data_IF_953100600368
#
_entry.id   IF_953100600368
#
_cell.length_a   1.000
_cell.length_b   1.000
_cell.length_c   1.000
_cell.angle_alpha   90.00
_cell.angle_beta   90.00
_cell.angle_gamma   90.00
#
_symmetry.space_group_name_H-M   'P 1'
#
loop_
_entity.id
_entity.type
_entity.pdbx_description
1 polymer ?
#
# COMPACT_ATOMS: atom_id res chain seq x y z
N UNK A 1 -0.71 26.25 -10.38
CA UNK A 1 -1.35 25.13 -9.35
C UNK A 1 -2.63 25.91 -8.56
N UNK A 2 -3.06 25.48 -7.72
CA UNK A 2 -4.78 26.29 -7.32
C UNK A 2 -5.18 25.04 -6.29
N UNK A 3 -4.02 24.51 -5.36
CA UNK A 3 -4.16 23.79 -4.23
C UNK A 3 -5.63 23.94 -3.43
N UNK A 4 -5.95 24.47 -3.14
CA UNK A 4 -7.38 25.10 -2.76
C UNK A 4 -9.09 25.12 -2.90
N UNK A 5 -8.73 25.03 -4.75
CA UNK A 5 -9.50 24.38 -5.70
C UNK A 5 -9.69 22.94 -5.87
N UNK A 6 -8.42 22.41 -5.60
CA UNK A 6 -7.97 20.91 -6.28
C UNK A 6 -7.39 20.46 -7.00
N UNK A 7 -6.11 19.79 -6.66
CA UNK A 7 -5.20 19.24 -7.66
C UNK A 7 -5.04 17.89 -7.29
N UNK A 8 -4.44 17.43 -8.61
CA UNK A 8 -3.74 15.84 -8.31
C UNK A 8 -2.35 15.57 -8.63
N UNK A 9 -1.60 15.40 -7.58
CA UNK A 9 0.00 15.04 -7.55
C UNK A 9 0.17 14.09 -7.36
N UNK A 10 1.10 13.74 -7.86
CA UNK A 10 2.32 12.07 -8.15
C UNK A 10 3.37 12.32 -7.13
N UNK A 11 3.45 11.55 -6.50
CA UNK A 11 4.39 11.75 -5.61
C UNK A 11 5.19 9.70 -5.62
N UNK A 12 6.26 9.62 -5.30
CA UNK A 12 7.06 8.74 -5.28
C UNK A 12 7.56 8.83 -3.57
N UNK A 13 7.01 7.44 -3.27
CA UNK A 13 6.94 7.62 -1.90
C UNK A 13 8.08 6.97 -1.45
N UNK A 14 8.59 7.29 -0.68
CA UNK A 14 10.35 6.48 -0.29
C UNK A 14 10.11 5.60 0.30
N UNK A 15 11.05 4.45 0.66
CA UNK A 15 10.90 3.07 1.44
C UNK A 15 10.90 3.62 2.75
N UNK A 16 10.56 2.82 3.64
CA UNK A 16 9.91 3.55 5.24
C UNK A 16 9.54 4.38 5.65
N UNK A 17 8.66 4.88 4.90
CA UNK A 17 7.51 6.45 4.95
C UNK A 17 6.35 5.17 4.56
N UNK A 18 5.63 5.65 5.73
CA UNK A 18 3.73 5.46 5.57
C UNK A 18 3.59 6.29 4.15
N UNK A 19 2.53 6.09 3.59
CA UNK A 19 1.46 6.61 2.70
C UNK A 19 0.96 8.11 3.78
N UNK A 20 0.23 7.74 4.85
CA UNK A 20 -0.09 8.95 5.57
C UNK A 20 1.73 9.61 5.61
N UNK A 21 2.17 9.23 6.07
CA UNK A 21 3.91 10.82 6.52
C UNK A 21 3.33 11.09 5.00
N UNK A 22 3.65 10.65 3.67
CA UNK A 22 3.54 11.72 2.44
C UNK A 22 2.70 12.71 2.32
N UNK A 23 1.65 11.96 2.46
CA UNK A 23 0.14 13.33 3.01
C UNK A 23 0.48 14.31 3.32
N UNK A 24 1.10 14.10 5.22
CA UNK A 24 1.20 15.22 6.06
C UNK A 24 2.24 15.54 5.76
N UNK A 25 3.37 15.68 5.13
CA UNK A 25 4.55 16.26 4.73
C UNK A 25 4.35 17.00 3.27
N UNK A 26 3.67 16.74 2.37
CA UNK A 26 3.06 17.41 1.36
C UNK A 26 2.22 18.49 1.53
N UNK A 27 0.94 17.86 2.64
CA UNK A 27 0.39 19.35 3.16
C UNK A 27 0.55 20.26 3.97
N UNK A 28 2.14 19.81 4.65
CA UNK A 28 3.02 20.47 5.42
C UNK A 28 3.12 21.99 4.90
N UNK A 29 4.09 21.28 3.68
CA UNK A 29 5.00 22.44 2.79
C UNK A 29 3.83 23.07 1.81
N UNK A 30 2.77 22.21 1.31
CA UNK A 30 1.55 23.46 1.04
C UNK A 30 0.96 24.37 1.62
N UNK A 31 0.93 23.77 2.47
CA UNK A 31 0.26 25.32 3.26
C UNK A 31 1.26 26.51 3.47
N UNK A 32 2.67 25.85 3.85
CA UNK A 32 3.32 27.37 4.10
C UNK A 32 3.72 27.93 3.15
N UNK A 33 3.84 27.16 1.86
CA UNK A 33 3.81 28.00 0.33
C UNK A 33 2.56 28.87 0.31
N UNK A 34 1.27 28.60 0.60
CA UNK A 34 0.08 29.15 0.05
C UNK A 34 0.00 30.13 1.39
N UNK A 35 0.59 29.93 2.48
CA UNK A 35 0.13 30.89 3.89
C UNK A 35 -0.81 30.38 4.00
N UNK A 36 -1.63 28.66 4.54
CA UNK A 36 -2.92 28.68 4.78
C UNK A 36 -2.66 27.76 5.91
N UNK A 37 -3.06 27.88 7.18
CA UNK A 37 -3.11 27.04 8.02
C UNK A 37 -3.76 25.67 7.80
N UNK A 38 -4.59 24.87 7.64
CA UNK A 38 -5.33 24.15 6.84
C UNK A 38 -6.01 23.78 5.83
N UNK A 39 -5.79 23.09 5.27
CA UNK A 39 -5.95 22.56 3.72
C UNK A 39 -6.39 20.99 3.60
N UNK A 40 -7.74 20.54 2.87
CA UNK A 40 -7.41 19.21 2.91
C UNK A 40 -6.75 18.52 1.78
N UNK A 41 -6.17 17.19 2.66
CA UNK A 41 -5.30 16.97 1.37
C UNK A 41 -5.57 14.72 1.89
N UNK A 42 -5.45 14.14 0.66
CA UNK A 42 -5.48 12.78 0.49
C UNK A 42 -4.72 12.20 0.03
N UNK A 43 -5.01 10.82 -0.54
CA UNK A 43 -4.23 9.88 -1.02
C UNK A 43 -4.98 8.75 -1.98
N UNK A 44 -5.04 8.01 -2.89
CA UNK A 44 -5.64 7.37 -3.50
C UNK A 44 -4.91 6.23 -3.40
N UNK A 45 -5.09 5.45 -2.27
CA UNK A 45 -4.45 3.82 -1.96
C UNK A 45 -3.47 3.47 -1.23
N UNK A 46 -3.26 2.81 -0.71
CA UNK A 46 -2.20 2.80 0.10
C UNK A 46 -0.87 1.91 -0.19
N UNK A 47 0.26 2.44 0.02
CA UNK A 47 1.28 1.85 0.12
C UNK A 47 2.43 1.27 1.54
N UNK A 48 2.42 0.62 1.65
CA UNK A 48 3.23 -0.32 2.83
C UNK A 48 4.56 0.36 3.38
N UNK A 49 5.32 0.34 4.26
CA UNK A 49 6.51 1.24 4.43
C UNK A 49 7.32 0.60 3.84
N UNK A 50 7.47 -0.75 3.71
CA UNK A 50 8.84 -1.22 2.22
C UNK A 50 8.18 -1.20 0.85
N UNK A 51 7.33 -1.13 0.45
CA UNK A 51 6.86 -0.70 -0.45
C UNK A 51 7.37 0.97 -1.59
N UNK A 52 7.85 1.26 -2.67
CA UNK A 52 8.52 2.36 -2.87
C UNK A 52 7.61 2.65 -4.06
N UNK A 53 7.16 3.54 -4.56
CA UNK A 53 6.21 3.83 -5.98
C UNK A 53 5.32 5.20 -6.17
N UNK A 54 4.48 5.07 -6.94
CA UNK A 54 3.39 6.30 -6.95
C UNK A 54 2.89 6.25 -6.43
N UNK A 55 2.69 7.15 -5.45
CA UNK A 55 1.06 7.82 -4.67
C UNK A 55 0.20 8.99 -5.39
N UNK A 56 -0.87 8.80 -5.59
CA UNK A 56 -1.92 9.51 -6.38
C UNK A 56 -2.18 10.29 -4.57
N UNK A 57 -1.62 11.49 -4.52
CA UNK A 57 -2.61 12.61 -3.44
C UNK A 57 -3.38 13.95 -4.16
N UNK A 58 -4.50 13.76 -3.80
CA UNK A 58 -5.31 15.38 -4.25
C UNK A 58 -5.26 16.05 -2.82
N UNK A 59 -5.22 17.39 -3.38
CA UNK A 59 -5.85 18.36 -2.65
C UNK A 59 -7.21 19.25 -2.88
N UNK A 60 -7.67 20.15 -1.69
CA UNK A 60 -8.66 20.97 -1.61
C UNK A 60 -9.98 19.84 -2.20
N UNK A 61 -10.96 20.34 -3.34
CA UNK A 61 -12.05 19.74 -3.69
C UNK A 61 -11.87 18.51 -4.46
N UNK A 62 -10.45 18.14 -5.10
CA UNK A 62 -10.19 16.87 -5.72
C UNK A 62 -9.82 15.71 -4.78
N UNK A 63 -9.78 16.27 -3.51
CA UNK A 63 -10.18 15.05 -2.55
C UNK A 63 -11.56 14.07 -2.70
N UNK A 64 -12.72 14.47 -3.09
CA UNK A 64 -13.99 13.56 -3.45
C UNK A 64 -13.68 12.84 -4.88
N UNK A 65 -12.84 12.96 -5.64
CA UNK A 65 -11.92 12.21 -6.77
C UNK A 65 -11.33 10.87 -6.03
N UNK A 66 -10.75 10.91 -5.08
CA UNK A 66 -10.12 9.88 -4.15
C UNK A 66 -10.62 8.54 -4.72
N UNK A 67 -11.69 8.23 -4.62
CA UNK A 67 -11.67 7.07 -4.58
C UNK A 67 -12.03 6.74 -6.38
N UNK A 68 -12.33 7.71 -7.48
CA UNK A 68 -12.31 7.58 -9.36
C UNK A 68 -10.36 6.74 -8.98
N UNK A 69 -9.92 7.21 -8.39
CA UNK A 69 -8.31 6.83 -8.74
C UNK A 69 -8.60 5.10 -7.96
N UNK A 70 -9.08 5.10 -7.57
CA UNK A 70 -9.01 3.64 -6.45
C UNK A 70 -9.15 2.93 -7.62
N UNK A 71 -10.02 3.08 -8.22
CA UNK A 71 -10.57 1.66 -9.12
C UNK A 71 -9.74 1.78 -10.64
N UNK A 72 -9.00 1.82 -10.75
CA UNK A 72 -7.96 2.28 -12.07
C UNK A 72 -7.17 1.37 -11.78
N UNK A 73 -6.74 0.95 -12.95
CA UNK A 73 -5.70 -0.78 -13.05
C UNK A 73 -4.21 0.05 -11.98
N UNK A 74 -3.57 -1.08 -11.54
CA UNK A 74 -2.43 -0.62 -10.70
C UNK A 74 -1.32 -1.89 -11.73
N UNK A 75 -0.37 -1.44 -11.09
CA UNK A 75 1.10 -2.47 -11.60
C UNK A 75 1.85 -2.30 -10.81
N UNK A 76 2.41 -3.81 -10.37
CA UNK A 76 3.29 -4.04 -9.04
C UNK A 76 4.94 -4.82 -9.62
N UNK A 77 5.92 -4.33 -9.35
CA UNK A 77 7.08 -4.76 -9.15
C UNK A 77 7.02 -5.89 -8.27
N UNK A 78 6.95 -7.18 -7.58
CA UNK A 78 7.30 -7.98 -6.52
C UNK A 78 8.21 -8.70 -6.53
N UNK A 79 9.18 -8.59 -5.74
CA UNK A 79 10.10 -9.53 -5.29
C UNK A 79 10.14 -10.18 -4.55
N UNK A 80 9.79 -11.98 -4.80
CA UNK A 80 9.64 -13.10 -3.70
C UNK A 80 10.63 -13.48 -3.05
N UNK A 81 11.06 -13.57 -2.14
CA UNK A 81 11.82 -14.74 -1.43
C UNK A 81 10.99 -15.83 -1.66
N UNK A 82 11.76 -17.03 -2.29
CA UNK A 82 11.47 -18.46 -1.83
C UNK A 82 11.97 -18.91 -0.57
N UNK A 83 11.78 -20.53 -0.49
CA UNK A 83 11.94 -20.98 1.05
C UNK A 83 11.85 -20.41 1.79
N UNK A 84 10.91 -19.65 2.33
CA UNK A 84 10.82 -19.19 3.68
C UNK A 84 9.44 -18.29 3.61
N UNK A 85 8.86 -18.00 4.93
CA UNK A 85 7.83 -17.20 5.47
C UNK A 85 8.29 -16.59 6.40
N UNK A 86 7.12 -15.46 6.72
CA UNK A 86 7.18 -14.67 8.00
C UNK A 86 5.45 -14.37 8.24
N UNK A 87 5.08 -14.03 9.43
CA UNK A 87 3.67 -13.90 9.91
C UNK A 87 2.75 -12.64 8.94
N UNK A 88 3.90 -11.90 8.11
CA UNK A 88 3.06 -10.50 7.55
C UNK A 88 3.39 -10.86 6.19
N UNK A 89 3.87 -12.00 5.72
CA UNK A 89 4.12 -12.37 4.71
C UNK A 89 4.82 -11.58 3.10
N UNK A 90 5.53 -10.67 4.50
CA UNK A 90 6.57 -9.21 3.93
C UNK A 90 7.81 -9.43 5.21
N UNK A 91 8.59 -8.52 5.11
CA UNK A 91 10.01 -8.52 5.29
C UNK A 91 9.91 -7.32 6.68
N UNK A 92 8.80 -7.78 7.04
CA UNK A 92 8.61 -6.57 8.83
C UNK A 92 8.54 -7.31 9.56
N UNK A 93 8.51 -8.58 9.69
CA UNK A 93 8.48 -9.64 10.54
C UNK A 93 10.00 -10.66 10.13
N UNK A 94 10.36 -10.81 11.25
CA UNK A 94 11.72 -12.30 11.12
C UNK A 94 10.87 -13.57 10.74
N UNK A 95 11.95 -14.38 10.00
CA UNK A 95 11.74 -15.35 9.01
C UNK A 95 11.00 -16.52 10.23
N UNK A 96 9.44 -16.93 10.03
CA UNK A 96 9.34 -17.85 10.98
C UNK A 96 9.51 -19.52 10.68
N UNK A 97 9.70 -19.48 9.09
CA UNK A 97 9.88 -21.13 9.29
C UNK A 97 10.76 -21.02 7.28
N UNK A 98 11.36 -22.08 7.26
CA UNK A 98 12.24 -22.33 6.15
C UNK A 98 12.08 -23.42 5.62
N UNK A 99 11.62 -23.50 4.08
CA UNK A 99 11.81 -24.50 3.32
C UNK A 99 12.64 -25.11 2.58
N UNK A 100 12.82 -26.51 2.03
CA UNK A 100 13.73 -26.25 0.81
C UNK A 100 13.24 -25.43 -0.51
N UNK A 101 14.38 -25.78 -1.44
CA UNK A 101 14.09 -24.42 -3.29
C UNK A 101 14.13 -25.61 -3.88
N UNK A 102 15.17 -26.29 -3.44
CA UNK A 102 16.16 -27.52 -4.93
C UNK A 102 15.16 -27.83 -5.49
N UNK A 103 13.47 -27.95 -5.65
CA UNK A 103 12.89 -28.80 -6.52
C UNK A 103 11.62 -27.53 -7.13
N UNK A 104 12.65 -26.31 -7.20
CA UNK A 104 11.88 -24.89 -7.46
C UNK A 104 12.60 -24.95 -9.14
N UNK A 105 11.68 -24.52 -10.26
CA UNK A 105 12.29 -24.32 -11.26
C UNK A 105 11.58 -23.04 -12.05
N UNK A 106 11.84 -22.07 -12.88
CA UNK A 106 11.43 -21.78 -13.47
C UNK A 106 10.28 -21.85 -14.44
N UNK A 107 10.21 -23.05 -14.84
CA UNK A 107 8.76 -23.45 -15.38
C UNK A 107 7.29 -23.76 -14.07
N UNK A 108 7.98 -24.50 -12.88
CA UNK A 108 7.55 -24.57 -12.08
C UNK A 108 6.62 -23.58 -11.75
N UNK A 109 7.49 -22.49 -11.57
CA UNK A 109 6.80 -20.58 -10.97
C UNK A 109 5.98 -20.26 -12.06
N UNK A 110 6.44 -20.49 -13.50
CA UNK A 110 5.73 -20.02 -14.31
C UNK A 110 4.29 -21.14 -14.63
N UNK A 111 4.16 -22.14 -14.50
CA UNK A 111 3.05 -22.79 -14.35
C UNK A 111 2.03 -22.38 -13.25
N UNK A 112 2.84 -22.23 -12.13
CA UNK A 112 1.73 -21.80 -10.70
C UNK A 112 1.00 -20.52 -11.28
N UNK A 113 1.84 -19.40 -11.80
CA UNK A 113 1.22 -17.74 -11.66
C UNK A 113 0.24 -18.09 -12.37
N UNK A 114 -0.28 -19.10 -13.41
CA UNK A 114 -1.43 -18.96 -14.64
C UNK A 114 -2.60 -18.91 -13.62
N UNK A 115 -2.48 -19.40 -12.29
CA UNK A 115 -3.58 -19.90 -11.25
C UNK A 115 -3.95 -18.63 -10.81
N UNK A 116 -3.04 -17.28 -11.14
CA UNK A 116 -3.08 -16.04 -10.66
C UNK A 116 -3.80 -14.82 -11.41
N UNK A 117 -4.18 -15.58 -12.64
CA UNK A 117 -4.76 -15.39 -13.96
C UNK A 117 -6.05 -14.50 -13.92
N UNK A 118 -6.52 -13.17 -13.92
CA UNK A 118 -8.38 -13.10 -13.94
C UNK A 118 -8.71 -13.17 -12.20
N UNK A 119 -10.03 -13.16 -12.23
CA UNK A 119 -10.68 -13.08 -11.47
C UNK A 119 -10.60 -14.09 -10.28
N UNK A 120 -9.89 -13.65 -8.37
CA UNK A 120 -9.72 -15.01 -7.63
C UNK A 120 -10.05 -14.17 -6.66
N UNK A 121 -10.60 -15.38 -5.73
CA UNK A 121 -10.81 -15.07 -4.26
C UNK A 121 -9.38 -15.14 -3.60
N UNK A 122 -9.46 -14.27 -2.45
CA UNK A 122 -8.19 -13.86 -1.61
C UNK A 122 -8.89 -13.23 -0.62
N UNK A 123 -8.59 -14.24 1.01
CA UNK A 123 -8.58 -14.25 2.01
C UNK A 123 -7.34 -13.54 2.26
N UNK A 124 -7.97 -11.88 3.15
CA UNK A 124 -7.12 -10.89 3.38
C UNK A 124 -6.05 -11.84 4.15
N UNK A 125 -4.24 -11.41 4.62
CA UNK A 125 -3.77 -11.54 5.76
C UNK A 125 -4.15 -10.66 6.58
N UNK A 126 -3.84 -11.41 8.14
CA UNK A 126 -4.19 -10.78 8.94
C UNK A 126 -3.79 -9.27 9.12
N UNK A 127 -2.42 -9.52 8.69
CA UNK A 127 -1.79 -8.13 8.49
C UNK A 127 -1.55 -6.87 7.57
N UNK A 128 -3.30 -7.27 7.09
CA UNK A 128 -3.77 -6.05 6.27
C UNK A 128 -4.56 -4.93 7.13
N UNK A 129 -4.68 -3.84 5.90
CA UNK A 129 -5.37 -2.98 6.09
C UNK A 129 -7.37 -3.28 5.93
N UNK A 130 -7.30 -4.55 6.24
CA UNK A 130 -8.42 -4.67 6.26
C UNK A 130 -9.70 -4.29 6.67
N UNK A 131 -11.00 -4.06 7.11
CA UNK A 131 -11.73 -3.77 8.12
C UNK A 131 -12.83 -4.93 8.33
N UNK A 132 -12.52 -5.00 9.76
CA UNK A 132 -12.97 -6.68 10.39
C UNK A 132 -14.10 -6.04 11.54
N UNK A 133 -14.81 -5.57 11.66
CA UNK A 133 -16.14 -5.49 12.76
C UNK A 133 -15.76 -3.97 13.26
N UNK A 134 -15.47 -3.10 12.16
CA UNK A 134 -15.23 -1.38 12.45
C UNK A 134 -13.50 -1.32 12.75
N UNK A 135 -12.81 -2.35 12.69
CA UNK A 135 -11.65 -2.53 13.31
C UNK A 135 -10.48 -2.53 11.94
N UNK A 136 -9.11 -2.32 12.01
CA UNK A 136 -8.28 -2.57 10.87
C UNK A 136 -7.60 -3.76 11.24
N UNK A 137 -6.95 -4.67 10.13
CA UNK A 137 -6.90 -6.32 10.46
C UNK A 137 -5.93 -6.07 11.49
N UNK A 138 -4.73 -5.82 10.35
CA UNK A 138 -3.44 -5.14 11.59
C UNK A 138 -3.43 -4.98 12.82
N UNK A 139 -4.07 -4.11 13.25
CA UNK A 139 -4.63 -3.75 14.85
C UNK A 139 -4.99 -5.31 15.42
N UNK A 140 -5.86 -5.80 15.02
CA UNK A 140 -5.91 -7.16 15.55
C UNK A 140 -5.20 -7.95 16.03
N UNK A 141 -4.53 -7.91 14.31
CA UNK A 141 -3.16 -9.00 14.67
C UNK A 141 -1.83 -8.74 15.55
N UNK A 142 -1.99 -7.25 15.67
CA UNK A 142 -0.99 -6.99 16.76
C UNK A 142 -1.27 -7.32 17.71
N UNK A 143 -2.34 -7.42 18.50
CA UNK A 143 -3.30 -7.40 19.31
C UNK A 143 -2.97 -9.03 20.20
N UNK A 144 -2.77 -9.78 19.30
CA UNK A 144 -2.89 -11.70 19.31
C UNK A 144 -4.52 -11.54 19.36
N UNK A 145 -5.31 -10.68 18.56
CA UNK A 145 -6.79 -10.69 18.46
C UNK A 145 -7.05 -11.49 17.01
N UNK A 146 -7.15 -13.02 16.85
CA UNK A 146 -6.97 -13.71 15.73
C UNK A 146 -8.80 -13.30 15.54
#
# INVERSE_FOLDING_TARGET
MNFKKGEVLFFNKPLGWTSFKVVGHARYHICRRIGVKKLKVGHAGTLDPLATGVMIVCTGKATKRIEEFQYHTKEYVATLRLGATTPSYDLEHEIDAIYPTEHITRELVEEVLTRFIGAIDQVPPAFSACMVDGKRAYELARKGEE
#
